data_IF_614276630218
#
_entry.id   IF_614276630218
#
_cell.length_a   1.000
_cell.length_b   1.000
_cell.length_c   1.000
_cell.angle_alpha   90.00
_cell.angle_beta   90.00
_cell.angle_gamma   90.00
#
_symmetry.space_group_name_H-M   'P 1'
#
loop_
_entity.id
_entity.type
_entity.pdbx_description
1 polymer ?
#
# COMPACT_ATOMS: atom_id res chain seq x y z
N UNK A 1 -18.45 25.31 7.13
CA UNK A 1 -19.83 24.69 7.49
C UNK A 1 -20.01 24.70 9.23
N UNK A 2 -20.37 26.15 9.77
CA UNK A 2 -20.34 25.81 11.29
C UNK A 2 -22.62 26.30 11.22
N UNK A 3 -23.03 26.95 10.10
CA UNK A 3 -24.08 27.70 10.32
C UNK A 3 -25.33 26.33 9.93
N UNK A 4 -25.22 24.94 10.29
CA UNK A 4 -26.01 24.14 10.31
C UNK A 4 -26.47 23.57 11.99
N UNK A 5 -26.10 23.78 12.67
CA UNK A 5 -25.74 23.49 14.18
C UNK A 5 -26.79 24.16 15.40
N UNK A 6 -26.78 25.63 14.21
CA UNK A 6 -27.83 26.40 15.10
C UNK A 6 -29.60 25.77 14.44
N UNK A 7 -29.21 25.53 12.98
CA UNK A 7 -30.90 25.30 12.60
C UNK A 7 -31.51 24.21 12.86
N UNK A 8 -30.91 23.33 13.53
CA UNK A 8 -31.99 21.67 14.01
C UNK A 8 -32.29 22.02 15.13
N UNK A 9 -31.61 22.69 16.04
CA UNK A 9 -31.76 23.25 17.46
C UNK A 9 -32.98 24.57 17.65
N UNK A 10 -32.41 25.50 16.92
CA UNK A 10 -33.91 26.18 16.57
C UNK A 10 -35.42 25.76 16.22
N UNK A 11 -35.29 24.66 14.96
CA UNK A 11 -36.28 24.20 14.02
C UNK A 11 -36.91 22.78 14.98
N UNK A 12 -36.52 22.62 16.42
CA UNK A 12 -36.80 21.56 17.37
C UNK A 12 -37.28 22.92 18.05
N UNK A 13 -36.91 23.60 18.58
CA UNK A 13 -37.11 24.89 19.73
C UNK A 13 -38.64 25.36 18.81
N UNK A 14 -38.71 26.05 17.65
CA UNK A 14 -40.27 26.33 17.24
C UNK A 14 -41.37 25.29 17.14
N UNK A 15 -40.74 24.25 16.07
CA UNK A 15 -42.13 23.48 16.33
C UNK A 15 -42.14 23.03 17.40
N UNK A 16 -41.26 22.68 18.55
CA UNK A 16 -41.85 22.80 19.82
C UNK A 16 -42.88 23.83 20.44
N UNK A 17 -43.00 24.92 20.11
CA UNK A 17 -43.41 26.40 20.28
C UNK A 17 -45.01 26.19 19.07
N UNK A 18 -44.94 25.78 18.28
CA UNK A 18 -45.96 25.72 17.17
C UNK A 18 -46.64 24.67 17.41
N UNK A 19 -46.35 23.24 18.31
CA UNK A 19 -47.29 22.10 18.66
C UNK A 19 -47.88 22.79 20.19
N UNK A 20 -46.92 23.23 20.77
CA UNK A 20 -47.62 24.25 22.03
C UNK A 20 -48.89 24.93 22.11
N UNK A 21 -48.72 25.87 20.85
CA UNK A 21 -49.94 26.73 20.46
C UNK A 21 -51.18 26.07 19.91
N UNK A 22 -50.74 24.60 19.15
CA UNK A 22 -51.70 24.13 18.45
C UNK A 22 -52.08 23.23 19.80
N UNK A 23 -51.80 22.96 20.63
CA UNK A 23 -52.10 21.73 21.91
C UNK A 23 -53.10 22.72 22.41
N UNK A 24 -52.70 24.25 22.80
CA UNK A 24 -53.31 24.91 23.23
C UNK A 24 -54.71 25.07 22.88
N UNK A 25 -54.29 26.15 21.40
CA UNK A 25 -55.62 26.33 20.85
C UNK A 25 -56.57 24.70 20.19
N UNK A 26 -56.39 23.59 20.69
CA UNK A 26 -57.11 22.37 21.08
C UNK A 26 -57.23 21.83 22.40
N UNK A 27 -56.70 22.22 23.39
CA UNK A 27 -57.14 22.51 24.87
C UNK A 27 -58.39 23.07 24.69
N UNK A 28 -57.89 24.58 23.96
CA UNK A 28 -59.60 25.75 23.94
C UNK A 28 -60.36 24.99 23.55
N UNK A 29 -60.59 24.25 22.02
CA UNK A 29 -61.93 23.31 21.66
C UNK A 29 -62.38 22.33 22.77
N UNK A 30 -61.66 21.72 23.16
CA UNK A 30 -61.74 20.75 24.31
C UNK A 30 -62.10 20.96 25.96
N UNK A 31 -62.20 22.06 25.95
CA UNK A 31 -62.22 22.91 27.77
C UNK A 31 -63.44 22.37 28.67
N UNK A 32 -64.24 22.09 27.82
CA UNK A 32 -65.19 22.02 28.55
C UNK A 32 -64.69 19.87 29.59
N UNK A 33 -64.05 19.47 28.73
CA UNK A 33 -63.74 17.82 29.14
C UNK A 33 -62.48 18.10 30.49
N UNK A 34 -61.67 19.22 30.28
CA UNK A 34 -60.10 19.38 30.72
C UNK A 34 -60.56 20.43 31.91
N UNK A 35 -60.46 19.90 33.19
CA UNK A 35 -60.19 20.45 34.56
C UNK A 35 -59.03 21.97 34.81
N UNK A 36 -59.61 22.79 35.40
CA UNK A 36 -58.72 24.33 35.20
C UNK A 36 -56.80 23.51 36.19
N UNK A 37 -56.29 23.11 35.93
CA UNK A 37 -55.18 21.95 35.71
C UNK A 37 -53.97 22.00 34.76
N UNK A 38 -54.46 23.11 33.72
CA UNK A 38 -54.42 22.19 32.23
C UNK A 38 -53.16 22.99 31.82
N UNK A 39 -53.01 24.23 32.12
CA UNK A 39 -51.33 24.64 31.62
C UNK A 39 -50.57 24.24 31.64
N UNK A 40 -50.14 23.71 32.96
CA UNK A 40 -48.97 22.24 33.22
C UNK A 40 -49.15 21.51 32.52
N UNK A 41 -50.16 20.62 32.25
CA UNK A 41 -49.89 19.62 31.30
C UNK A 41 -49.52 19.53 30.29
N UNK A 42 -49.82 20.92 29.34
CA UNK A 42 -49.45 20.94 27.98
C UNK A 42 -48.39 21.60 27.89
N UNK A 43 -47.54 22.20 28.87
CA UNK A 43 -45.80 22.13 29.05
C UNK A 43 -45.26 21.19 29.51
N UNK A 44 -45.74 19.87 29.74
CA UNK A 44 -45.32 18.73 30.38
C UNK A 44 -44.72 18.07 29.22
N UNK A 45 -46.32 18.07 28.07
CA UNK A 45 -46.87 17.35 27.27
C UNK A 45 -45.65 17.49 25.88
N UNK A 46 -45.59 19.57 25.92
CA UNK A 46 -44.37 19.98 24.96
C UNK A 46 -42.99 20.15 25.48
N UNK A 47 -42.63 19.66 26.45
CA UNK A 47 -41.44 19.39 26.87
C UNK A 47 -41.03 18.24 26.13
N UNK A 48 -42.07 16.80 26.77
CA UNK A 48 -41.67 15.57 26.41
C UNK A 48 -41.59 15.33 25.26
N UNK A 49 -42.27 15.86 24.17
CA UNK A 49 -42.54 15.53 22.82
C UNK A 49 -41.25 16.26 21.77
N UNK A 50 -41.11 17.78 22.62
CA UNK A 50 -40.10 18.29 21.98
C UNK A 50 -38.86 17.85 22.42
N UNK A 51 -38.39 17.36 23.41
CA UNK A 51 -37.12 16.87 24.02
C UNK A 51 -36.64 15.74 23.23
N UNK A 52 -38.01 14.79 23.14
CA UNK A 52 -38.06 13.47 22.59
C UNK A 52 -37.10 13.61 21.00
N UNK A 53 -37.64 14.67 20.18
CA UNK A 53 -37.71 15.57 19.06
C UNK A 53 -36.11 15.51 18.72
N UNK A 54 -36.28 16.25 19.71
CA UNK A 54 -34.33 17.18 20.20
C UNK A 54 -33.49 15.80 19.89
N UNK A 55 -33.82 14.70 20.82
CA UNK A 55 -32.61 13.68 21.13
C UNK A 55 -32.80 12.58 20.01
N UNK A 56 -33.98 12.37 19.37
CA UNK A 56 -34.05 11.45 18.18
C UNK A 56 -33.22 11.96 17.02
N UNK A 57 -33.07 13.79 16.72
CA UNK A 57 -32.24 14.64 15.88
C UNK A 57 -30.90 14.21 16.11
N UNK A 58 -30.71 14.49 17.19
CA UNK A 58 -29.40 14.25 17.94
C UNK A 58 -28.64 12.75 17.71
N UNK A 59 -29.43 11.70 17.40
CA UNK A 59 -28.96 10.49 17.77
C UNK A 59 -29.37 9.96 15.73
N UNK A 60 -30.28 10.51 15.07
CA UNK A 60 -30.04 10.58 13.60
C UNK A 60 -28.35 11.19 13.60
N UNK A 61 -28.61 12.42 13.60
CA UNK A 61 -27.09 13.22 13.09
C UNK A 61 -26.09 12.36 13.38
N UNK A 62 -25.81 12.09 14.71
CA UNK A 62 -24.56 11.03 15.32
C UNK A 62 -24.58 9.90 14.25
N UNK A 63 -25.83 9.24 13.97
CA UNK A 63 -25.25 8.03 13.28
C UNK A 63 -24.86 9.06 11.42
N UNK A 64 -25.94 9.39 11.24
CA UNK A 64 -25.29 10.16 9.98
C UNK A 64 -23.73 10.47 9.67
N UNK A 65 -23.17 11.16 10.36
CA UNK A 65 -22.29 11.74 11.29
C UNK A 65 -21.10 10.57 10.89
N UNK A 66 -21.63 9.77 11.74
CA UNK A 66 -20.73 8.38 11.59
C UNK A 66 -20.40 7.67 10.30
N UNK A 67 -21.56 7.14 9.68
CA UNK A 67 -21.73 6.47 8.35
C UNK A 67 -20.81 7.64 7.20
N UNK A 68 -20.77 8.77 7.79
CA UNK A 68 -20.18 9.85 6.74
C UNK A 68 -18.80 9.59 6.67
N UNK A 69 -18.04 9.32 8.19
CA UNK A 69 -16.77 9.36 8.48
C UNK A 69 -16.21 8.11 8.41
N UNK A 70 -16.80 6.88 8.24
CA UNK A 70 -16.87 5.36 7.60
C UNK A 70 -17.03 5.36 6.03
N UNK A 71 -16.84 6.39 5.58
CA UNK A 71 -17.16 6.28 3.86
C UNK A 71 -15.95 7.29 4.09
N UNK A 72 -15.60 8.40 4.01
CA UNK A 72 -14.60 9.30 3.74
C UNK A 72 -12.97 7.79 4.42
N UNK A 73 -13.07 7.50 5.16
CA UNK A 73 -11.84 6.84 5.86
C UNK A 73 -12.08 5.50 4.89
N UNK A 74 -13.56 5.43 4.11
CA UNK A 74 -13.19 3.63 2.82
C UNK A 74 -12.80 4.30 2.21
N UNK A 75 -13.06 5.25 1.48
CA UNK A 75 -12.27 5.82 0.15
C UNK A 75 -10.68 6.41 0.79
N UNK A 76 -10.39 7.03 1.81
CA UNK A 76 -9.30 6.94 2.18
C UNK A 76 -8.15 5.73 2.20
N UNK A 77 -8.70 4.84 2.71
CA UNK A 77 -8.25 3.33 2.42
C UNK A 77 -8.15 3.06 1.04
N UNK A 78 -8.56 3.14 0.43
CA UNK A 78 -8.97 2.76 -0.92
C UNK A 78 -7.80 3.16 -1.79
N UNK A 79 -7.52 4.61 -1.43
CA UNK A 79 -6.49 5.53 -2.49
C UNK A 79 -5.59 4.91 -1.60
N UNK A 80 -5.02 4.31 -0.76
CA UNK A 80 -4.18 3.46 0.06
C UNK A 80 -3.38 2.48 -0.44
N UNK A 81 -4.71 1.66 -0.97
CA UNK A 81 -4.37 0.43 -1.47
C UNK A 81 -4.68 0.39 -2.81
N UNK A 82 -4.56 1.07 -3.52
CA UNK A 82 -4.22 1.57 -4.70
C UNK A 82 -2.37 1.74 -4.79
N UNK A 83 -2.22 2.99 -4.23
CA UNK A 83 -0.71 2.97 -4.06
C UNK A 83 -0.16 1.85 -3.28
N UNK A 84 -0.31 1.30 -2.40
CA UNK A 84 0.14 -0.04 -2.40
C UNK A 84 0.39 -1.41 -3.53
N UNK A 85 -0.76 -0.89 -3.98
CA UNK A 85 -0.51 -1.83 -5.33
C UNK A 85 0.44 -1.45 -6.26
N UNK A 86 0.44 0.02 -6.70
CA UNK A 86 1.62 0.28 -7.31
C UNK A 86 2.84 -0.44 -7.16
N UNK A 87 2.81 0.13 -5.66
CA UNK A 87 4.31 0.15 -4.99
C UNK A 87 5.04 -1.16 -4.84
N UNK A 88 3.79 -2.14 -5.00
CA UNK A 88 4.35 -3.91 -5.12
C UNK A 88 4.34 -4.54 -6.30
N UNK A 89 3.72 -3.33 -7.55
CA UNK A 89 4.00 -3.91 -8.72
C UNK A 89 5.05 -3.29 -9.02
N UNK A 90 5.69 -1.92 -9.00
CA UNK A 90 7.27 -1.30 -9.00
C UNK A 90 8.43 -2.35 -8.51
N UNK A 91 8.16 -3.19 -7.27
CA UNK A 91 8.66 -4.13 -6.63
C UNK A 91 9.09 -5.24 -7.27
N UNK A 92 8.07 -5.64 -7.90
CA UNK A 92 8.25 -7.41 -8.31
C UNK A 92 8.83 -6.71 -10.27
N UNK A 93 8.47 -5.74 -10.74
CA UNK A 93 9.02 -5.60 -11.90
C UNK A 93 10.45 -5.59 -11.57
N UNK A 94 10.79 -4.30 -10.82
CA UNK A 94 12.31 -4.11 -10.17
C UNK A 94 13.30 -5.21 -9.89
N UNK A 95 12.63 -6.48 -9.03
CA UNK A 95 13.13 -7.36 -8.88
C UNK A 95 12.98 -8.46 -10.07
N UNK A 96 12.19 -8.71 -11.12
CA UNK A 96 12.40 -9.07 -12.42
C UNK A 96 13.35 -8.71 -13.18
N UNK A 97 13.21 -7.05 -13.42
CA UNK A 97 14.59 -6.67 -14.40
C UNK A 97 15.74 -7.45 -13.25
N UNK A 98 16.45 -7.06 -12.79
CA UNK A 98 17.79 -7.46 -11.87
C UNK A 98 17.96 -8.71 -12.07
N UNK A 99 16.40 -9.55 -12.34
CA UNK A 99 17.45 -10.96 -12.02
C UNK A 99 17.29 -11.22 -13.46
N UNK A 100 16.96 -10.66 -14.50
CA UNK A 100 16.73 -10.80 -15.95
C UNK A 100 18.18 -10.46 -16.57
N UNK A 101 18.63 -9.18 -15.92
CA UNK A 101 19.98 -8.62 -16.19
C UNK A 101 20.69 -9.72 -15.97
N UNK A 102 20.99 -9.70 -15.20
CA UNK A 102 22.15 -10.90 -14.25
C UNK A 102 21.88 -12.45 -15.60
N UNK A 103 20.81 -13.12 -15.31
CA UNK A 103 20.45 -14.03 -16.04
C UNK A 103 21.46 -13.72 -17.57
N UNK A 104 21.16 -12.85 -18.38
CA UNK A 104 21.75 -12.41 -19.62
C UNK A 104 22.76 -12.25 -19.99
N UNK A 105 23.41 -11.45 -18.68
CA UNK A 105 24.88 -11.64 -18.77
C UNK A 105 25.36 -12.58 -18.39
N UNK A 106 24.83 -13.66 -17.88
CA UNK A 106 25.64 -15.36 -17.85
C UNK A 106 25.45 -15.85 -19.48
N UNK A 107 23.80 -15.56 -20.43
CA UNK A 107 23.54 -16.34 -21.28
C UNK A 107 24.73 -15.76 -22.24
N UNK A 108 25.17 -14.52 -22.78
CA UNK A 108 25.42 -13.84 -23.23
C UNK A 108 27.34 -14.38 -23.63
N UNK A 109 27.61 -14.68 -22.32
CA UNK A 109 28.91 -14.81 -21.76
C UNK A 109 28.81 -16.42 -22.24
N UNK A 110 28.01 -17.33 -22.06
CA UNK A 110 28.18 -18.77 -22.64
C UNK A 110 27.95 -18.96 -23.94
N UNK A 111 27.48 -17.90 -24.61
CA UNK A 111 26.75 -17.51 -26.30
C UNK A 111 28.66 -17.25 -26.93
N UNK A 112 29.50 -16.70 -26.27
CA UNK A 112 30.75 -16.42 -26.37
C UNK A 112 31.96 -17.68 -25.96
N UNK A 113 31.76 -18.36 -25.18
CA UNK A 113 32.37 -19.21 -24.31
C UNK A 113 33.66 -18.60 -23.56
N UNK A 114 33.10 -17.27 -22.92
CA UNK A 114 33.70 -16.78 -22.15
C UNK A 114 34.24 -17.25 -20.36
N UNK A 115 35.55 -17.61 -20.61
CA UNK A 115 35.88 -18.46 -19.35
C UNK A 115 35.30 -17.28 -18.07
N UNK A 116 35.09 -16.10 -17.76
CA UNK A 116 35.19 -15.25 -16.93
C UNK A 116 33.72 -14.57 -16.96
N UNK A 117 32.47 -15.52 -16.73
CA UNK A 117 31.62 -15.26 -17.41
C UNK A 117 30.71 -14.27 -16.34
N UNK A 118 31.18 -14.31 -15.12
CA UNK A 118 30.50 -12.99 -14.00
C UNK A 118 30.99 -11.48 -14.66
N UNK A 119 32.32 -11.60 -15.44
CA UNK A 119 32.33 -9.92 -15.86
C UNK A 119 31.29 -9.57 -17.04
N UNK A 120 30.12 -10.69 -17.62
CA UNK A 120 29.61 -10.04 -18.41
C UNK A 120 28.08 -9.43 -17.97
N UNK A 121 28.23 -9.54 -16.34
CA UNK A 121 27.16 -8.95 -15.81
C UNK A 121 27.30 -7.65 -15.22
N UNK A 122 27.50 -6.63 -16.27
CA UNK A 122 27.53 -5.20 -15.91
C UNK A 122 26.68 -4.45 -14.99
N UNK A 123 27.22 -3.13 -15.05
CA UNK A 123 26.77 -2.49 -14.19
C UNK A 123 25.74 -1.90 -14.60
N UNK A 124 24.45 -1.30 -13.85
CA UNK A 124 23.37 -0.70 -14.14
C UNK A 124 23.41 0.83 -14.35
N UNK A 125 22.75 1.55 -15.31
CA UNK A 125 22.97 2.58 -15.41
C UNK A 125 22.27 3.42 -14.39
N UNK A 126 21.43 2.91 -13.75
CA UNK A 126 20.20 4.27 -13.26
C UNK A 126 19.85 2.69 -12.02
N UNK A 127 19.63 2.92 -10.51
CA UNK A 127 19.41 2.08 -9.53
C UNK A 127 17.81 2.40 -9.51
N UNK A 128 16.90 1.27 -9.44
CA UNK A 128 15.85 1.24 -9.60
C UNK A 128 15.22 2.24 -7.89
N UNK A 129 14.06 2.59 -7.88
CA UNK A 129 13.98 3.74 -6.75
C UNK A 129 13.28 2.98 -5.93
N UNK A 130 13.60 2.91 -4.74
CA UNK A 130 13.34 1.88 -3.75
C UNK A 130 12.10 2.72 -2.96
N UNK A 131 11.54 2.94 -3.03
CA UNK A 131 10.20 4.32 -1.59
C UNK A 131 9.97 2.78 -0.56
N UNK A 132 10.21 3.28 0.57
CA UNK A 132 9.50 2.30 1.78
C UNK A 132 7.51 2.32 2.20
N UNK A 133 7.89 1.60 2.39
CA UNK A 133 6.14 1.30 2.79
C UNK A 133 5.90 2.41 3.74
N UNK A 134 4.88 3.18 3.20
CA UNK A 134 4.28 4.67 3.96
C UNK A 134 3.59 4.35 5.03
N UNK A 135 3.71 5.26 6.62
CA UNK A 135 2.69 4.61 7.70
C UNK A 135 1.42 4.59 7.61
N UNK A 136 0.85 5.27 6.43
CA UNK A 136 -0.32 5.60 6.36
C UNK A 136 -0.59 3.82 5.98
N UNK A 137 -0.05 3.51 4.95
CA UNK A 137 -0.77 1.89 4.54
C UNK A 137 -0.24 1.18 5.20
N UNK A 138 0.71 1.22 6.45
CA UNK A 138 0.87 -0.11 7.72
C UNK A 138 0.09 0.35 8.33
N UNK A 139 -0.81 1.55 8.42
CA UNK A 139 -1.48 1.79 9.35
C UNK A 139 -2.90 0.93 9.29
N UNK A 140 -3.31 1.83 7.86
CA UNK A 140 -4.43 1.02 7.14
C UNK A 140 -4.46 -0.79 7.59
N UNK A 141 -3.21 -1.03 6.94
CA UNK A 141 -3.39 -2.87 6.94
C UNK A 141 -3.73 -2.85 8.13
N UNK A 142 -2.98 -2.72 9.35
CA UNK A 142 -3.12 -3.03 10.62
C UNK A 142 -4.51 -3.12 11.08
N UNK A 143 -5.16 -1.64 10.65
CA UNK A 143 -6.60 -1.21 11.64
C UNK A 143 -7.43 -2.30 10.44
N UNK A 144 -7.77 -2.32 9.24
CA UNK A 144 -8.09 -3.51 8.29
C UNK A 144 -8.04 -4.64 8.80
N UNK A 145 -7.56 -5.40 9.34
CA UNK A 145 -6.72 -6.55 9.92
C UNK A 145 -6.07 -7.46 8.65
N UNK A 146 -5.24 -6.71 7.94
CA UNK A 146 -4.54 -7.37 7.12
C UNK A 146 -2.98 -7.84 7.64
N UNK A 147 -3.13 -8.78 8.16
CA UNK A 147 -1.83 -8.61 8.99
C UNK A 147 -0.94 -9.36 8.15
N UNK A 148 -1.51 -10.64 7.71
CA UNK A 148 -0.31 -11.33 6.33
C UNK A 148 -0.03 -10.61 5.58
N UNK A 149 -1.10 -9.56 5.03
CA UNK A 149 -0.35 -9.08 4.04
C UNK A 149 1.27 -7.91 4.26
N UNK A 150 0.81 -7.38 5.85
CA UNK A 150 1.26 -6.62 6.62
C UNK A 150 2.81 -6.96 6.55
N UNK A 151 2.71 -8.26 6.79
CA UNK A 151 4.10 -9.28 7.77
C UNK A 151 4.84 -10.13 6.44
N UNK A 152 3.93 -9.90 5.22
CA UNK A 152 4.48 -10.46 4.12
C UNK A 152 5.74 -9.56 3.21
N UNK A 153 4.97 -8.21 3.20
CA UNK A 153 5.28 -7.15 2.81
C UNK A 153 6.71 -6.68 3.69
N UNK A 154 7.13 -6.78 4.87
CA UNK A 154 8.22 -6.15 5.84
C UNK A 154 9.09 -7.43 5.46
N UNK A 155 8.64 -8.47 5.38
CA UNK A 155 9.42 -9.31 5.16
C UNK A 155 10.56 -9.45 3.79
N UNK A 156 9.79 -8.84 2.30
CA UNK A 156 10.14 -8.75 1.35
C UNK A 156 10.97 -7.74 1.37
N UNK A 157 10.15 -6.27 1.35
CA UNK A 157 11.16 -5.30 1.68
C UNK A 157 12.21 -5.17 2.18
N UNK A 158 12.69 -5.68 3.29
CA UNK A 158 14.11 -5.72 3.53
C UNK A 158 15.16 -6.89 2.91
N UNK A 159 14.26 -8.36 2.43
CA UNK A 159 15.41 -9.03 1.84
C UNK A 159 15.73 -8.22 0.22
N UNK A 160 14.71 -7.44 -0.57
CA UNK A 160 15.00 -6.88 -1.94
C UNK A 160 15.69 -6.03 -1.66
N UNK A 161 15.70 -5.16 -1.01
CA UNK A 161 16.79 -3.95 -0.45
C UNK A 161 18.19 -4.87 -0.36
N UNK A 162 17.95 -5.82 0.57
CA UNK A 162 19.55 -6.45 0.79
C UNK A 162 19.97 -6.92 -0.68
N UNK A 163 19.31 -7.58 -1.67
CA UNK A 163 19.67 -8.56 -2.36
C UNK A 163 20.48 -7.20 -3.67
N UNK A 164 19.71 -6.25 -3.50
CA UNK A 164 20.10 -4.52 -4.30
C UNK A 164 21.66 -4.09 -3.96
N UNK A 165 21.58 -4.23 -2.20
CA UNK A 165 22.86 -4.00 -2.02
C UNK A 165 23.68 -4.88 -2.45
N UNK A 166 23.87 -6.54 -1.95
CA UNK A 166 24.90 -7.25 -2.56
C UNK A 166 25.24 -7.31 -4.04
N UNK A 167 24.37 -6.84 -4.73
CA UNK A 167 24.22 -6.74 -6.27
C UNK A 167 25.27 -5.65 -5.91
N UNK A 168 25.60 -4.36 -5.39
CA UNK A 168 26.22 -3.42 -5.59
C UNK A 168 27.54 -3.59 -5.43
N UNK A 169 27.74 -4.94 -4.12
CA UNK A 169 29.03 -4.95 -3.71
C UNK A 169 29.44 -5.74 -4.44
N UNK A 170 28.76 -6.83 -5.69
CA UNK A 170 28.89 -7.58 -6.39
C UNK A 170 29.70 -6.95 -7.64
N UNK A 171 29.11 -5.80 -8.17
CA UNK A 171 29.46 -4.84 -9.19
C UNK A 171 30.68 -4.15 -8.69
N UNK A 172 31.21 -3.96 -7.49
CA UNK A 172 32.73 -3.40 -6.86
C UNK A 172 33.75 -4.34 -6.90
N UNK A 173 33.03 -5.43 -6.93
CA UNK A 173 34.21 -6.87 -6.76
C UNK A 173 34.42 -7.11 -8.28
N UNK A 174 33.36 -6.50 -8.98
CA UNK A 174 33.70 -7.24 -10.32
C UNK A 174 34.81 -6.24 -10.95
N UNK A 175 34.38 -4.50 -10.58
CA UNK A 175 35.51 -4.31 -11.03
C UNK A 175 37.15 -4.05 -10.49
N UNK A 176 37.09 -4.64 -9.50
CA UNK A 176 38.80 -5.37 -8.87
C UNK A 176 39.34 -6.39 -9.32
N UNK A 177 38.12 -7.54 -10.02
CA UNK A 177 38.39 -8.25 -11.00
C UNK A 177 39.03 -7.55 -12.33
N UNK A 178 38.77 -6.99 -12.83
CA UNK A 178 38.81 -6.22 -14.19
C UNK A 178 40.12 -5.66 -13.85
N UNK A 179 40.72 -5.07 -12.75
CA UNK A 179 42.07 -4.39 -12.69
C UNK A 179 43.12 -5.26 -12.61
N UNK A 180 42.96 -6.95 -12.24
CA UNK A 180 43.44 -7.76 -12.51
C UNK A 180 43.61 -8.88 -13.81
N UNK A 181 43.02 -7.92 -14.74
CA UNK A 181 42.84 -8.45 -15.78
C UNK A 181 43.59 -7.81 -17.10
N UNK A 182 44.01 -8.41 -18.03
CA UNK A 182 44.57 -7.51 -19.26
C UNK A 182 43.60 -7.68 -20.10
N UNK A 183 42.99 -6.68 -20.33
CA UNK A 183 41.95 -5.97 -21.43
C UNK A 183 42.47 -6.15 -23.42
N UNK A 184 42.16 -7.51 -23.27
CA UNK A 184 42.00 -7.87 -24.99
C UNK A 184 40.81 -8.10 -25.21
N UNK A 185 40.12 -6.87 -25.42
CA UNK A 185 38.23 -6.49 -26.10
C UNK A 185 38.40 -6.83 -27.22
N UNK A 186 37.29 -7.79 -27.41
CA UNK A 186 37.79 -8.74 -28.91
C UNK A 186 37.18 -7.74 -30.29
N UNK A 187 38.40 -7.31 -30.92
CA UNK A 187 38.55 -7.10 -32.39
C UNK A 187 39.22 -8.36 -33.04
N UNK A 188 39.51 -9.42 -32.04
CA UNK A 188 40.12 -10.39 -32.78
C UNK A 188 40.03 -11.89 -32.02
N UNK A 189 38.60 -11.98 -31.57
CA UNK A 189 38.29 -13.51 -30.79
C UNK A 189 39.30 -14.08 -29.55
N UNK A 190 39.99 -12.81 -28.80
CA UNK A 190 40.06 -13.54 -27.54
C UNK A 190 39.43 -12.52 -26.35
N UNK A 191 38.84 -13.54 -25.52
CA UNK A 191 37.82 -12.89 -24.19
C UNK A 191 38.88 -12.31 -23.41
N UNK A 192 38.14 -12.29 -21.93
CA UNK A 192 39.24 -11.81 -21.04
C UNK A 192 40.37 -12.80 -20.04
N UNK A 193 41.81 -12.37 -20.14
CA UNK A 193 42.39 -13.26 -19.94
C UNK A 193 43.35 -12.37 -18.67
N UNK A 194 43.80 -13.38 -17.34
CA UNK A 194 44.38 -12.68 -16.29
C UNK A 194 46.04 -12.74 -16.36
N UNK A 195 46.35 -11.45 -15.98
CA UNK A 195 47.97 -11.65 -16.14
C UNK A 195 48.37 -13.01 -15.44
N UNK A 196 49.76 -13.14 -15.84
CA UNK A 196 50.26 -14.61 -15.90
C UNK A 196 50.59 -14.85 -14.44
N UNK A 197 50.90 -13.72 -13.58
CA UNK A 197 51.03 -13.99 -12.34
C UNK A 197 49.82 -13.72 -11.34
N UNK A 198 48.65 -13.75 -11.54
CA UNK A 198 47.24 -13.31 -11.07
C UNK A 198 46.02 -14.19 -11.58
N UNK A 199 46.50 -15.49 -12.07
CA UNK A 199 45.51 -16.44 -13.05
C UNK A 199 44.81 -17.25 -11.82
N UNK A 200 45.04 -17.72 -10.53
CA UNK A 200 44.87 -18.29 -9.38
C UNK A 200 43.51 -17.33 -8.72
N UNK A 201 44.18 -15.84 -8.47
CA UNK A 201 43.62 -14.57 -7.43
C UNK A 201 42.31 -14.57 -8.35
N UNK A 202 42.65 -14.05 -9.71
CA UNK A 202 41.43 -13.88 -10.67
C UNK A 202 40.50 -15.34 -10.84
N UNK A 203 41.31 -16.52 -10.98
CA UNK A 203 40.21 -17.51 -10.81
C UNK A 203 39.33 -17.75 -9.66
N UNK A 204 39.88 -17.27 -8.43
CA UNK A 204 39.28 -17.52 -6.91
C UNK A 204 38.13 -15.88 -6.57
N UNK A 205 38.32 -14.97 -7.76
CA UNK A 205 37.59 -13.99 -7.34
C UNK A 205 36.27 -14.21 -8.20
N UNK A 206 36.75 -14.81 -9.54
CA UNK A 206 35.37 -14.64 -10.34
C UNK A 206 34.21 -16.10 -10.23
N UNK A 207 35.00 -16.94 -8.94
CA UNK A 207 34.47 -17.88 -8.46
C UNK A 207 33.44 -17.44 -7.64
N UNK A 208 34.16 -16.49 -6.61
CA UNK A 208 33.00 -15.80 -5.50
C UNK A 208 32.26 -15.10 -6.19
N UNK A 209 32.35 -14.19 -7.07
CA UNK A 209 31.77 -13.25 -7.95
C UNK A 209 30.60 -14.01 -8.59
N UNK A 210 30.56 -15.18 -9.20
CA UNK A 210 29.67 -16.09 -9.73
C UNK A 210 28.62 -16.64 -9.19
N UNK A 211 29.00 -17.31 -7.56
CA UNK A 211 28.21 -17.43 -6.73
C UNK A 211 27.23 -16.53 -6.28
N UNK A 212 27.74 -15.31 -5.90
CA UNK A 212 27.33 -13.98 -5.38
C UNK A 212 26.28 -13.63 -6.69
N UNK A 213 26.30 -13.55 -7.83
CA UNK A 213 25.13 -13.24 -9.20
C UNK A 213 24.50 -14.16 -9.24
N UNK A 214 24.55 -15.86 -9.00
CA UNK A 214 23.55 -16.36 -9.17
C UNK A 214 22.89 -16.98 -7.32
N UNK A 215 23.32 -16.54 -7.08
CA UNK A 215 22.79 -16.41 -5.44
C UNK A 215 21.70 -15.37 -5.38
N UNK A 216 21.88 -14.53 -5.77
CA UNK A 216 21.26 -13.12 -6.20
C UNK A 216 19.93 -13.53 -7.27
N UNK A 217 20.42 -14.04 -8.23
CA UNK A 217 19.57 -14.59 -9.20
C UNK A 217 18.60 -15.70 -8.81
N UNK A 218 18.82 -16.26 -7.79
CA UNK A 218 17.65 -17.50 -7.22
C UNK A 218 16.93 -17.09 -6.49
N UNK A 219 17.65 -15.93 -5.67
CA UNK A 219 16.68 -15.38 -4.35
C UNK A 219 15.73 -14.37 -4.58
N UNK A 220 16.18 -13.41 -6.04
CA UNK A 220 15.15 -12.82 -6.78
C UNK A 220 13.83 -13.50 -7.28
N UNK A 221 14.80 -14.91 -8.06
CA UNK A 221 13.54 -15.52 -8.38
C UNK A 221 12.20 -16.04 -7.02
N UNK A 222 12.83 -16.20 -6.22
CA UNK A 222 11.87 -16.63 -5.17
C UNK A 222 11.05 -15.38 -4.31
N UNK A 223 11.65 -14.67 -4.81
CA UNK A 223 10.69 -12.97 -4.09
C UNK A 223 9.98 -12.87 -4.84
N UNK A 224 9.80 -12.75 -6.14
CA UNK A 224 9.01 -12.62 -7.65
C UNK A 224 7.79 -13.41 -7.47
N UNK A 225 7.98 -14.73 -7.11
CA UNK A 225 6.64 -15.64 -6.31
C UNK A 225 6.22 -14.97 -5.62
N UNK A 226 6.41 -14.69 -4.46
CA UNK A 226 5.82 -14.28 -3.03
C UNK A 226 5.37 -12.79 -3.33
N UNK A 227 6.35 -12.08 -4.19
CA UNK A 227 5.81 -10.38 -4.40
C UNK A 227 4.52 -10.62 -5.56
N UNK A 228 4.52 -11.21 -6.48
CA UNK A 228 3.32 -11.89 -7.58
C UNK A 228 1.90 -11.80 -6.06
N UNK A 229 1.90 -13.08 -5.24
CA UNK A 229 1.18 -13.30 -4.25
C UNK A 229 1.09 -11.87 -3.00
N UNK A 230 1.57 -11.02 -3.12
CA UNK A 230 1.46 -10.03 -2.13
C UNK A 230 0.50 -9.01 -3.14
N UNK A 231 0.63 -8.65 -4.34
CA UNK A 231 0.09 -7.96 -5.52
C UNK A 231 -1.59 -8.38 -5.40
N UNK A 232 -1.70 -9.99 -5.45
CA UNK A 232 -2.54 -10.33 -5.73
C UNK A 232 -3.52 -10.14 -4.45
N UNK A 233 -3.07 -10.53 -3.59
CA UNK A 233 -3.39 -10.28 -2.12
C UNK A 233 -4.50 -8.74 -1.83
N UNK A 234 -3.04 -7.66 -2.22
CA UNK A 234 -3.70 -6.55 -2.74
C UNK A 234 -4.80 -6.06 -3.69
N UNK A 235 -5.53 -6.87 -4.44
CA UNK A 235 -6.28 -6.96 -5.68
C UNK A 235 -7.67 -7.68 -4.31
N UNK A 236 -7.67 -8.42 -3.15
CA UNK A 236 -8.71 -8.35 -2.26
C UNK A 236 -8.57 -7.23 -1.86
N UNK A 237 -7.56 -6.61 -0.86
CA UNK A 237 -8.06 -5.45 -0.14
C UNK A 237 -8.51 -4.42 -0.69
N UNK A 238 -8.31 -4.18 -2.19
CA UNK A 238 -8.64 -3.19 -3.03
C UNK A 238 -10.29 -3.57 -3.15
N UNK A 239 -11.03 -4.46 -3.19
CA UNK A 239 -11.46 -5.09 -3.60
C UNK A 239 -13.06 -5.18 -2.18
N UNK A 240 -12.44 -6.04 -0.78
CA UNK A 240 -12.98 -5.57 0.13
C UNK A 240 -13.01 -4.38 0.55
N UNK A 241 -12.63 -3.24 0.07
CA UNK A 241 -12.74 -1.61 0.43
C UNK A 241 -13.60 -1.41 -0.33
N UNK A 242 -14.15 -1.91 -1.39
CA UNK A 242 -15.63 -0.76 -2.24
C UNK A 242 -15.65 -1.54 -3.74
N UNK A 243 -13.99 -1.16 -3.86
CA UNK A 243 -13.95 -1.56 -5.54
C UNK A 243 -13.88 -3.35 -6.01
N UNK A 244 -15.56 -3.71 -6.03
CA UNK A 244 -15.56 -5.14 -6.70
C UNK A 244 -15.48 -5.31 -7.61
N UNK A 245 -15.46 -4.19 -8.70
CA UNK A 245 -15.15 -4.84 -10.14
C UNK A 245 -13.61 -4.62 -10.42
N UNK A 246 -12.41 -4.45 -9.56
CA UNK A 246 -10.97 -4.27 -9.72
C UNK A 246 -10.54 -5.63 -10.18
N UNK A 247 -9.81 -5.80 -10.77
CA UNK A 247 -9.47 -6.98 -11.17
C UNK A 247 -8.26 -6.69 -11.90
N UNK A 248 -7.20 -7.81 -11.73
CA UNK A 248 -5.31 -7.74 -12.35
C UNK A 248 -5.34 -9.22 -12.36
N UNK A 249 -4.91 -9.54 -13.49
CA UNK A 249 -4.20 -10.70 -13.76
C UNK A 249 -3.21 -10.75 -14.31
N UNK A 250 -1.90 -11.19 -14.08
CA UNK A 250 -0.07 -11.51 -14.35
C UNK A 250 -0.71 -11.73 -15.98
N UNK A 251 -0.30 -11.34 -17.33
CA UNK A 251 0.18 -12.34 -18.26
C UNK A 251 1.26 -13.26 -18.21
N UNK A 252 0.71 -14.67 -18.48
CA UNK A 252 1.75 -15.37 -18.46
C UNK A 252 2.48 -15.55 -20.07
#
# INVERSE_FOLDING_TARGET
>A
MKILQGGTLALGLTLGVCFTILAFLTIGLFAEVLNPTSELWAVMIGAVIGGGIALAGQVLESQNQSAQREHENKESDLVKAYDLFGLLNDYLANATFLRKHIEQGYEMALAVNEEFASLAVMELSSEPTHEPLSLGIKSMLIRRKFLTLYNEIGLLDTHIKALWDGFRVGQMRRAELLAIMDKEFVGQGKGFQPQLESKQEAAGRHMVLTDNFKTIASDLRADEAKLRKCVEMTVEVIQSLGDTAFRFEFKE
#
